data_IF_956710360348
#
_entry.id   IF_956710360348
#
_cell.length_a   1.000
_cell.length_b   1.000
_cell.length_c   1.000
_cell.angle_alpha   90.00
_cell.angle_beta   90.00
_cell.angle_gamma   90.00
#
_symmetry.space_group_name_H-M   'P 1'
#
loop_
_entity.id
_entity.type
_entity.pdbx_description
1 polymer ?
#
# COMPACT_ATOMS: atom_id res chain seq x y z
N UNK A 1 -28.02 7.43 -39.77
CA UNK A 1 -26.88 7.19 -38.76
C UNK A 1 -26.03 8.24 -39.12
N UNK A 2 -26.07 9.02 -37.96
CA UNK A 2 -24.93 9.90 -37.54
C UNK A 2 -23.59 9.25 -38.28
N UNK A 3 -22.72 9.93 -39.03
CA UNK A 3 -21.36 9.40 -39.47
C UNK A 3 -20.68 10.21 -37.80
N UNK A 4 -20.12 9.24 -37.35
CA UNK A 4 -19.54 10.38 -36.44
C UNK A 4 -17.92 10.80 -36.86
N UNK A 5 -17.60 12.04 -36.91
CA UNK A 5 -16.79 12.70 -37.21
C UNK A 5 -15.83 12.06 -37.13
N UNK A 6 -15.18 12.13 -37.81
CA UNK A 6 -13.38 10.79 -38.31
C UNK A 6 -12.43 11.86 -37.71
N UNK A 7 -11.75 11.66 -36.13
CA UNK A 7 -11.07 12.52 -36.38
C UNK A 7 -9.56 12.33 -37.28
N UNK A 8 -8.84 13.23 -37.78
CA UNK A 8 -7.92 12.66 -38.38
C UNK A 8 -6.21 13.63 -37.68
N UNK A 9 -5.39 12.70 -36.96
CA UNK A 9 -4.41 13.05 -36.75
C UNK A 9 -3.52 14.22 -37.29
N UNK A 10 -2.67 14.95 -36.87
CA UNK A 10 -1.50 15.54 -37.65
C UNK A 10 -0.80 15.65 -38.86
N UNK A 11 -0.52 14.49 -38.57
CA UNK A 11 0.43 13.67 -40.27
C UNK A 11 -0.50 13.36 -41.29
N UNK A 12 -1.81 13.02 -41.25
CA UNK A 12 -2.61 12.94 -41.96
C UNK A 12 -3.12 14.21 -42.70
N UNK A 13 -3.37 14.94 -42.12
CA UNK A 13 -3.84 16.51 -41.68
C UNK A 13 -2.32 17.50 -43.18
N UNK A 14 -1.55 17.03 -42.96
CA UNK A 14 -0.02 17.50 -43.30
C UNK A 14 -0.52 16.65 -44.97
N UNK A 15 -0.37 15.52 -44.79
CA UNK A 15 -0.13 14.66 -45.84
C UNK A 15 -1.31 14.83 -47.38
N UNK A 16 -3.24 14.99 -46.36
CA UNK A 16 -3.84 15.47 -47.04
C UNK A 16 -3.69 16.92 -48.06
N UNK A 17 -3.23 17.32 -47.56
CA UNK A 17 -3.03 19.09 -47.82
C UNK A 17 -1.99 19.08 -48.86
N UNK A 18 -0.99 18.52 -48.55
CA UNK A 18 -0.06 18.20 -49.89
C UNK A 18 -0.25 17.33 -50.94
N UNK A 19 -0.73 16.10 -50.66
CA UNK A 19 -1.51 15.52 -51.75
C UNK A 19 -2.55 16.22 -52.86
N UNK A 20 -3.20 17.58 -52.24
CA UNK A 20 -4.20 18.34 -52.71
C UNK A 20 -3.36 19.64 -53.74
N UNK A 21 -2.71 20.17 -52.58
CA UNK A 21 -1.76 21.40 -53.37
C UNK A 21 -0.38 21.17 -54.43
N UNK A 22 0.01 19.97 -54.17
CA UNK A 22 1.41 19.49 -54.63
C UNK A 22 1.32 18.31 -55.67
N UNK A 23 0.53 17.40 -55.29
CA UNK A 23 0.13 16.29 -56.53
C UNK A 23 -1.09 16.08 -57.00
N UNK A 24 -1.65 17.09 -57.28
CA UNK A 24 -2.77 17.53 -58.15
C UNK A 24 -4.29 16.66 -57.68
N UNK A 25 -4.33 15.82 -56.27
CA UNK A 25 -5.47 15.47 -56.02
C UNK A 25 -6.60 15.82 -56.04
N UNK A 26 -7.50 16.23 -56.37
CA UNK A 26 -9.05 16.92 -56.62
C UNK A 26 -9.69 16.90 -54.95
N UNK A 27 -10.13 17.89 -54.24
CA UNK A 27 -10.83 17.55 -53.07
C UNK A 27 -11.69 16.67 -52.78
N UNK A 28 -11.98 16.46 -53.46
CA UNK A 28 -13.05 14.99 -53.39
C UNK A 28 -12.32 13.39 -53.55
N UNK A 29 -11.51 13.52 -54.53
CA UNK A 29 -10.59 12.39 -54.30
C UNK A 29 -9.69 12.43 -53.01
N UNK A 30 -9.27 13.30 -52.27
CA UNK A 30 -8.72 13.29 -51.06
C UNK A 30 -9.75 13.22 -49.84
N UNK A 31 -10.64 13.95 -49.85
CA UNK A 31 -12.23 13.06 -49.01
C UNK A 31 -12.50 12.33 -48.92
N UNK A 32 -12.65 11.31 -49.91
CA UNK A 32 -13.03 9.75 -50.56
C UNK A 32 -11.72 8.85 -49.75
N UNK A 33 -10.69 8.99 -50.12
CA UNK A 33 -9.21 8.27 -49.60
C UNK A 33 -8.86 8.76 -47.86
N UNK A 34 -9.28 10.10 -47.45
CA UNK A 34 -9.31 9.82 -46.06
C UNK A 34 -10.94 9.69 -45.63
N UNK A 35 -11.87 8.99 -46.27
CA UNK A 35 -13.51 9.23 -45.34
C UNK A 35 -13.49 10.45 -44.62
N UNK A 36 -13.55 11.93 -45.12
CA UNK A 36 -14.10 13.01 -44.55
C UNK A 36 -14.86 13.43 -45.22
N UNK A 37 -15.32 14.42 -44.97
CA UNK A 37 -15.84 15.51 -45.85
C UNK A 37 -14.82 16.79 -46.52
N UNK A 38 -15.41 16.75 -47.84
CA UNK A 38 -14.96 17.72 -48.72
C UNK A 38 -14.78 19.13 -48.24
N UNK A 39 -15.95 19.38 -47.20
CA UNK A 39 -15.71 20.67 -46.08
C UNK A 39 -14.59 20.30 -45.00
N UNK A 40 -14.45 19.65 -44.77
CA UNK A 40 -12.94 18.95 -43.70
C UNK A 40 -11.61 19.11 -44.93
N UNK A 41 -11.45 18.74 -45.72
CA UNK A 41 -10.73 19.20 -46.66
C UNK A 41 -10.22 20.56 -46.80
N UNK A 42 -11.28 21.10 -47.63
CA UNK A 42 -11.42 23.08 -47.42
C UNK A 42 -10.83 23.59 -46.74
N UNK A 43 -11.09 22.98 -45.48
CA UNK A 43 -10.76 23.63 -43.96
C UNK A 43 -8.79 23.51 -43.76
N UNK A 44 -8.58 22.46 -44.25
CA UNK A 44 -7.17 22.37 -43.90
C UNK A 44 -6.44 22.90 -44.61
N UNK A 45 -6.72 22.79 -46.04
CA UNK A 45 -6.47 23.68 -47.04
C UNK A 45 -6.38 25.18 -46.90
N UNK A 46 -7.35 26.07 -46.69
CA UNK A 46 -7.64 27.33 -46.30
C UNK A 46 -6.83 27.64 -45.26
N UNK A 47 -6.27 26.67 -44.14
CA UNK A 47 -5.91 26.61 -42.83
C UNK A 47 -4.15 26.82 -43.16
N UNK A 48 -4.07 26.30 -44.09
CA UNK A 48 -2.35 26.08 -44.71
C UNK A 48 -1.94 27.14 -45.61
N UNK A 49 -2.90 28.18 -46.32
CA UNK A 49 -2.85 28.69 -47.19
C UNK A 49 -3.07 30.09 -46.09
N UNK A 50 -3.58 30.03 -45.04
CA UNK A 50 -3.73 31.21 -43.93
C UNK A 50 -2.24 31.22 -42.82
N UNK A 51 -1.66 30.16 -43.26
CA UNK A 51 -0.78 30.05 -42.20
C UNK A 51 1.09 31.09 -42.61
N UNK A 52 1.89 31.48 -41.75
CA UNK A 52 2.68 31.91 -42.33
C UNK A 52 3.59 31.09 -42.34
N UNK A 53 4.95 31.56 -43.52
CA UNK A 53 5.89 30.29 -43.67
C UNK A 53 6.51 30.00 -42.64
N UNK A 54 7.08 30.34 -41.56
CA UNK A 54 7.12 29.36 -40.25
C UNK A 54 6.23 28.37 -40.04
N UNK A 55 5.31 28.40 -39.77
CA UNK A 55 3.99 27.80 -39.22
C UNK A 55 4.34 26.65 -40.40
N UNK A 56 4.55 26.97 -41.57
CA UNK A 56 4.06 25.92 -42.93
C UNK A 56 5.33 25.47 -42.26
N UNK A 57 6.39 25.72 -42.48
CA UNK A 57 7.61 24.71 -42.51
C UNK A 57 7.67 23.87 -41.22
N UNK A 58 7.22 24.61 -39.95
CA UNK A 58 7.20 23.75 -38.37
C UNK A 58 6.08 22.71 -38.60
N UNK A 59 4.82 22.70 -39.35
CA UNK A 59 3.74 21.68 -39.57
C UNK A 59 2.75 22.53 -38.34
N UNK A 60 2.73 23.59 -37.62
CA UNK A 60 1.94 24.30 -36.63
C UNK A 60 0.48 24.07 -37.06
N UNK A 61 0.66 24.73 -38.35
CA UNK A 61 -0.51 24.94 -38.99
C UNK A 61 -1.64 23.62 -39.16
N UNK A 62 -1.44 22.56 -38.70
CA UNK A 62 -1.77 21.68 -38.20
C UNK A 62 -2.26 21.00 -37.24
N UNK A 63 -1.87 21.62 -36.29
CA UNK A 63 -2.14 21.10 -34.92
C UNK A 63 -3.54 21.61 -34.78
N UNK A 64 -4.48 20.94 -33.66
CA UNK A 64 -5.60 21.21 -33.17
C UNK A 64 -5.55 22.66 -32.20
N UNK A 65 -6.70 23.66 -32.63
CA UNK A 65 -6.74 24.97 -31.75
C UNK A 65 -7.40 24.54 -30.70
N UNK A 66 -6.86 25.20 -29.40
CA UNK A 66 -7.28 25.26 -28.06
C UNK A 66 -8.99 25.39 -27.96
N UNK A 67 -9.74 24.12 -27.42
CA UNK A 67 -11.42 24.37 -27.50
C UNK A 67 -11.55 25.49 -26.86
N UNK A 68 -10.71 25.67 -25.81
CA UNK A 68 -10.97 26.79 -24.34
C UNK A 68 -11.73 28.24 -24.85
N UNK A 69 -12.84 28.04 -24.61
CA UNK A 69 -13.84 29.91 -24.83
C UNK A 69 -12.89 30.83 -24.37
N UNK A 70 -12.69 31.59 -25.29
CA UNK A 70 -12.32 33.08 -24.70
C UNK A 70 -12.94 33.96 -23.39
N UNK A 71 -14.39 33.73 -23.27
CA UNK A 71 -14.57 33.95 -21.97
C UNK A 71 -15.00 32.85 -21.28
N UNK A 72 -14.33 32.87 -19.85
CA UNK A 72 -14.80 32.00 -19.06
C UNK A 72 -15.43 32.73 -17.56
N UNK A 73 -16.73 33.12 -17.58
CA UNK A 73 -17.70 34.20 -16.43
C UNK A 73 -17.75 33.47 -15.11
N UNK A 74 -17.32 32.06 -15.35
CA UNK A 74 -17.31 31.23 -14.17
C UNK A 74 -15.57 31.05 -13.37
N UNK A 75 -14.95 31.66 -13.96
CA UNK A 75 -13.29 31.29 -14.10
C UNK A 75 -12.90 32.24 -12.37
N UNK A 76 -11.99 31.63 -11.76
CA UNK A 76 -12.25 32.64 -10.08
C UNK A 76 -10.70 33.36 -10.42
N UNK A 77 -11.08 34.64 -10.22
CA UNK A 77 -9.75 36.07 -10.60
C UNK A 77 -8.14 35.13 -10.08
N UNK A 78 -7.65 35.45 -10.57
CA UNK A 78 -6.04 35.72 -10.15
C UNK A 78 -5.90 36.15 -8.57
N UNK A 79 -6.68 37.10 -8.31
CA UNK A 79 -6.23 37.10 -6.62
C UNK A 79 -7.39 36.71 -5.89
N UNK A 80 -8.10 36.17 -6.14
CA UNK A 80 -8.86 34.45 -5.52
C UNK A 80 -7.62 33.65 -5.38
N UNK A 81 -7.36 33.14 -6.55
CA UNK A 81 -6.13 31.94 -6.28
C UNK A 81 -5.55 32.40 -5.24
N UNK A 82 -5.04 33.52 -5.26
CA UNK A 82 -3.78 34.24 -4.83
C UNK A 82 -4.24 33.86 -3.05
N UNK A 83 -5.43 34.62 -2.47
CA UNK A 83 -5.94 34.26 -1.39
C UNK A 83 -6.14 33.02 -0.76
N UNK A 84 -6.36 32.23 -1.26
CA UNK A 84 -6.75 30.79 -0.96
C UNK A 84 -5.14 29.81 -0.94
N UNK A 85 -3.93 30.66 -2.13
CA UNK A 85 -2.74 29.98 -1.67
C UNK A 85 -2.10 30.43 0.02
N UNK A 86 -1.99 31.95 -0.12
CA UNK A 86 -1.92 32.14 1.44
C UNK A 86 -1.86 31.83 2.16
N UNK A 87 -3.47 31.48 2.43
CA UNK A 87 -4.23 31.31 3.19
C UNK A 87 -3.80 29.26 3.61
N UNK A 88 -3.42 28.57 2.49
CA UNK A 88 -2.82 27.53 2.74
C UNK A 88 -1.46 27.66 3.34
N UNK A 89 -0.75 27.96 2.46
CA UNK A 89 0.50 28.39 3.13
C UNK A 89 0.93 28.87 4.90
N UNK A 90 0.24 29.79 5.19
CA UNK A 90 0.11 30.12 7.07
C UNK A 90 -0.31 29.24 7.64
N UNK A 91 -1.58 28.29 7.50
CA UNK A 91 -2.50 27.58 8.13
C UNK A 91 -1.88 26.14 8.09
N UNK A 92 -1.54 25.86 6.77
CA UNK A 92 -1.20 24.57 6.01
C UNK A 92 -3.04 23.45 6.55
N UNK A 93 -3.90 24.36 6.46
CA UNK A 93 -5.34 23.81 6.50
C UNK A 93 -5.34 22.96 5.24
N UNK A 94 -6.39 21.95 5.20
CA UNK A 94 -7.10 21.80 4.00
C UNK A 94 -8.42 22.60 3.56
N UNK A 95 -8.50 22.66 2.24
CA UNK A 95 -9.95 23.26 1.70
C UNK A 95 -10.92 23.47 1.94
N UNK A 96 -11.35 22.36 3.23
CA UNK A 96 -12.69 22.52 3.77
C UNK A 96 -12.53 23.56 4.93
N UNK A 97 -11.59 23.85 5.55
CA UNK A 97 -10.96 24.76 6.48
C UNK A 97 -11.11 25.82 6.52
N UNK A 98 -10.47 26.24 5.03
CA UNK A 98 -9.95 27.60 4.38
C UNK A 98 -11.21 28.07 3.53
N UNK A 99 -12.14 27.06 3.30
CA UNK A 99 -13.13 27.90 2.69
C UNK A 99 -13.99 28.43 3.08
N UNK A 100 -14.20 27.34 4.72
CA UNK A 100 -15.03 28.33 5.68
C UNK A 100 -14.20 29.44 5.98
N UNK A 101 -12.86 29.60 6.85
CA UNK A 101 -12.22 30.83 6.68
C UNK A 101 -12.71 32.39 5.75
N UNK A 102 -12.61 32.20 4.34
CA UNK A 102 -12.61 32.49 3.16
C UNK A 102 -14.04 32.70 2.65
N UNK A 103 -15.04 32.20 3.23
CA UNK A 103 -16.65 32.18 3.01
C UNK A 103 -16.67 31.94 1.77
N UNK A 104 -16.43 30.84 1.21
CA UNK A 104 -16.11 30.10 0.01
C UNK A 104 -16.61 29.02 -0.35
N UNK A 105 -16.67 28.51 -1.48
CA UNK A 105 -17.59 26.95 -1.66
C UNK A 105 -16.41 26.24 -2.18
N UNK A 106 -15.99 25.06 -1.58
CA UNK A 106 -14.99 24.44 -0.73
C UNK A 106 -14.75 23.73 -2.19
N UNK A 107 -15.66 22.96 -3.27
CA UNK A 107 -15.40 22.99 -4.54
C UNK A 107 -14.38 24.02 -5.59
N UNK A 108 -14.39 25.41 -5.47
CA UNK A 108 -13.81 26.58 -5.73
C UNK A 108 -12.13 26.28 -5.14
N UNK A 109 -12.58 26.17 -3.83
CA UNK A 109 -10.63 26.28 -2.81
C UNK A 109 -10.40 25.09 -3.22
N UNK A 110 -10.69 24.02 -3.43
CA UNK A 110 -9.78 23.03 -3.97
C UNK A 110 -9.62 22.77 -5.22
N UNK A 111 -9.99 22.87 -6.17
CA UNK A 111 -10.14 23.95 -7.43
C UNK A 111 -8.87 24.79 -8.08
N UNK A 112 -8.65 26.07 -7.03
CA UNK A 112 -7.65 26.91 -6.55
C UNK A 112 -6.37 25.88 -6.30
N UNK A 113 -6.34 25.26 -5.71
CA UNK A 113 -5.39 24.97 -4.48
C UNK A 113 -4.78 23.85 -5.77
N UNK A 114 -5.79 22.80 -5.84
CA UNK A 114 -5.00 22.12 -7.59
C UNK A 114 -4.49 22.62 -8.26
N UNK A 115 -4.82 23.40 -9.29
CA UNK A 115 -4.26 24.35 -10.24
C UNK A 115 -2.77 25.21 -9.67
N UNK A 116 -2.58 25.36 -8.48
CA UNK A 116 -1.50 26.15 -7.96
C UNK A 116 -0.60 24.44 -7.69
N UNK A 117 -0.67 22.90 -7.45
CA UNK A 117 0.04 22.25 -7.12
C UNK A 117 -0.18 22.11 -5.63
N UNK A 118 -1.04 22.70 -4.81
CA UNK A 118 -1.25 22.88 -3.44
C UNK A 118 -2.36 22.11 -2.90
N UNK A 119 -2.82 21.27 -3.39
CA UNK A 119 -3.97 20.39 -3.13
C UNK A 119 -3.54 19.57 -2.02
N UNK A 120 -2.47 19.08 -1.85
CA UNK A 120 -1.63 18.14 -1.03
C UNK A 120 -0.88 18.91 -0.30
N UNK A 121 -0.55 18.73 1.28
CA UNK A 121 0.85 18.99 1.55
C UNK A 121 2.02 18.01 1.59
N UNK A 122 2.84 18.87 0.76
CA UNK A 122 4.18 17.89 0.55
C UNK A 122 4.84 17.32 1.57
N UNK A 123 4.87 15.75 1.63
CA UNK A 123 5.15 14.95 2.76
C UNK A 123 6.79 15.29 2.39
N UNK A 124 7.45 15.46 3.21
CA UNK A 124 8.53 15.34 3.90
C UNK A 124 9.18 14.08 3.19
N UNK A 125 10.65 14.39 2.61
CA UNK A 125 11.46 13.30 1.80
C UNK A 125 11.25 11.84 2.84
N UNK A 126 10.94 10.88 2.55
CA UNK A 126 10.62 9.69 2.86
C UNK A 126 12.66 9.30 3.56
N UNK A 127 12.99 9.54 4.44
CA UNK A 127 14.06 9.13 4.63
C UNK A 127 14.29 7.73 4.65
N UNK A 128 15.53 7.02 3.47
CA UNK A 128 15.56 5.68 2.87
C UNK A 128 15.91 5.23 4.04
N UNK A 129 14.83 4.22 4.71
CA UNK A 129 14.86 3.34 5.78
C UNK A 129 15.79 2.18 5.11
N UNK A 130 17.02 2.42 5.79
CA UNK A 130 18.04 0.89 5.72
C UNK A 130 17.56 -0.22 6.00
N UNK A 131 17.06 -1.20 4.57
CA UNK A 131 16.18 -2.36 5.31
C UNK A 131 18.11 -3.24 5.63
N UNK A 132 17.54 -3.61 7.18
CA UNK A 132 18.74 -4.31 8.02
C UNK A 132 17.78 -5.91 7.22
N UNK A 133 18.77 -6.88 7.45
CA UNK A 133 18.16 -8.26 6.95
C UNK A 133 19.49 -8.92 7.77
N UNK A 134 19.72 -9.64 8.40
CA UNK A 134 20.35 -10.70 9.10
C UNK A 134 20.83 -11.87 7.79
N UNK A 135 21.78 -12.11 7.21
CA UNK A 135 22.65 -13.19 6.46
C UNK A 135 21.97 -14.52 6.21
N UNK A 136 21.89 -15.01 7.21
CA UNK A 136 20.98 -16.22 7.45
C UNK A 136 20.37 -16.73 8.88
N UNK A 137 19.55 -17.61 8.14
CA UNK A 137 17.80 -18.49 8.97
C UNK A 137 18.90 -18.43 9.99
N UNK A 138 18.38 -18.17 11.54
CA UNK A 138 18.50 -18.50 12.86
C UNK A 138 19.45 -17.75 13.74
N UNK A 139 20.20 -16.41 12.62
CA UNK A 139 21.21 -15.57 12.79
C UNK A 139 20.41 -14.69 14.12
N UNK A 140 18.62 -14.07 13.76
CA UNK A 140 17.99 -13.50 14.49
C UNK A 140 16.41 -13.94 14.61
N UNK A 141 16.30 -14.84 15.62
CA UNK A 141 14.67 -14.78 15.86
C UNK A 141 13.94 -13.55 16.61
N UNK A 142 13.10 -12.86 16.16
CA UNK A 142 12.32 -11.97 16.69
C UNK A 142 11.18 -12.42 17.38
N UNK A 143 10.69 -12.22 18.46
CA UNK A 143 9.36 -12.45 19.05
C UNK A 143 8.64 -11.63 19.86
N UNK A 144 7.23 -11.76 19.94
CA UNK A 144 6.39 -10.99 20.38
C UNK A 144 4.59 -11.27 20.50
N UNK A 145 4.17 -10.64 21.79
CA UNK A 145 2.88 -11.20 21.78
C UNK A 145 1.74 -10.14 21.27
N UNK A 146 0.42 -10.45 20.84
CA UNK A 146 -0.39 -9.74 20.23
C UNK A 146 -1.81 -10.49 20.38
N UNK A 147 -2.83 -8.88 21.70
CA UNK A 147 -3.75 -9.76 21.82
C UNK A 147 -5.26 -9.57 21.05
N UNK A 148 -5.96 -10.71 20.93
CA UNK A 148 -7.35 -10.92 20.40
C UNK A 148 -8.43 -11.24 20.85
N UNK A 149 -9.52 -10.48 20.87
CA UNK A 149 -10.40 -10.51 21.84
C UNK A 149 -10.87 -11.89 21.40
N UNK A 150 -11.38 -12.24 22.41
CA UNK A 150 -12.26 -13.47 22.84
C UNK A 150 -13.67 -13.24 22.07
N UNK A 151 -14.36 -13.88 21.54
CA UNK A 151 -16.11 -14.06 21.02
C UNK A 151 -16.70 -15.54 20.96
N UNK A 152 -17.64 -15.61 21.63
CA UNK A 152 -18.70 -16.58 21.75
C UNK A 152 -19.35 -16.91 20.53
N UNK A 153 -19.92 -15.85 19.53
CA UNK A 153 -20.52 -15.45 18.53
C UNK A 153 -20.10 -14.56 17.32
N UNK A 154 -20.10 -14.06 16.33
CA UNK A 154 -20.01 -13.44 15.25
C UNK A 154 -20.37 -11.79 15.78
N UNK A 155 -19.45 -11.39 15.62
CA UNK A 155 -19.72 -9.78 16.02
C UNK A 155 -20.92 -9.14 15.22
N UNK A 156 -21.62 -8.00 14.91
CA UNK A 156 -22.06 -6.78 14.31
C UNK A 156 -22.05 -6.34 12.72
N UNK A 157 -20.57 -6.93 12.63
CA UNK A 157 -19.62 -6.57 11.16
C UNK A 157 -20.03 -7.72 10.54
N UNK A 158 -19.92 -9.05 11.04
CA UNK A 158 -20.59 -10.61 9.94
C UNK A 158 -22.01 -10.58 10.63
N UNK A 159 -22.79 -10.64 11.47
CA UNK A 159 -24.06 -10.98 11.69
C UNK A 159 -25.35 -9.56 10.97
N UNK A 160 -24.59 -8.09 10.83
CA UNK A 160 -25.48 -7.38 10.41
C UNK A 160 -26.34 -6.60 11.91
N UNK A 161 -26.73 -7.21 13.11
CA UNK A 161 -27.44 -7.30 13.75
C UNK A 161 -26.26 -6.11 14.97
N UNK A 162 -26.64 -5.37 15.11
CA UNK A 162 -26.07 -4.52 16.47
C UNK A 162 -27.02 -4.83 18.34
N UNK A 163 -27.52 -5.50 18.26
CA UNK A 163 -28.60 -6.09 19.40
C UNK A 163 -27.35 -7.27 20.33
N UNK A 164 -27.26 -6.48 21.44
CA UNK A 164 -26.05 -7.58 22.43
C UNK A 164 -27.59 -7.97 23.79
N UNK A 165 -27.54 -9.06 23.94
CA UNK A 165 -27.95 -9.02 25.13
C UNK A 165 -27.73 -8.67 26.14
N UNK A 166 -28.58 -7.90 27.53
CA UNK A 166 -27.82 -7.98 28.53
C UNK A 166 -27.02 -9.05 29.39
N UNK A 167 -27.41 -10.31 29.12
CA UNK A 167 -26.37 -10.98 29.57
C UNK A 167 -25.01 -11.17 28.67
N UNK A 168 -24.82 -10.82 27.76
CA UNK A 168 -23.66 -10.91 26.83
C UNK A 168 -22.94 -9.56 26.97
N UNK A 169 -23.65 -8.99 27.04
CA UNK A 169 -22.63 -7.68 27.66
C UNK A 169 -22.32 -8.00 29.24
N UNK A 170 -22.78 -8.77 29.84
CA UNK A 170 -21.98 -9.02 31.00
C UNK A 170 -20.89 -10.14 31.06
N UNK A 171 -21.27 -10.99 30.05
CA UNK A 171 -20.11 -12.21 29.97
C UNK A 171 -18.91 -11.90 29.29
N UNK A 172 -17.68 -11.10 30.34
CA UNK A 172 -16.64 -10.81 29.85
C UNK A 172 -16.15 -12.07 29.20
N UNK A 173 -15.85 -11.87 28.10
CA UNK A 173 -15.52 -13.49 27.13
C UNK A 173 -13.60 -12.99 27.02
N UNK A 174 -13.27 -11.93 27.35
CA UNK A 174 -11.65 -11.46 27.72
C UNK A 174 -10.91 -11.61 26.48
N UNK A 175 -9.28 -11.83 26.50
CA UNK A 175 -8.94 -12.36 25.77
C UNK A 175 -8.00 -13.76 25.37
N UNK A 176 -7.65 -14.00 24.33
CA UNK A 176 -6.39 -14.67 23.69
C UNK A 176 -5.20 -14.08 23.61
N UNK A 177 -4.09 -14.67 23.56
CA UNK A 177 -2.83 -14.08 23.39
C UNK A 177 -1.79 -14.74 22.18
N UNK A 178 -2.18 -14.15 20.83
CA UNK A 178 -1.39 -15.11 20.45
C UNK A 178 0.34 -14.99 20.51
N UNK A 179 1.08 -15.28 21.09
CA UNK A 179 2.45 -15.96 21.05
C UNK A 179 3.27 -15.69 19.66
N UNK A 180 4.05 -14.72 19.19
CA UNK A 180 4.81 -15.12 17.91
C UNK A 180 6.34 -15.21 17.80
N UNK A 181 7.07 -15.86 17.13
CA UNK A 181 8.36 -15.93 16.47
C UNK A 181 8.61 -15.75 15.41
N UNK A 182 9.46 -15.04 14.58
CA UNK A 182 9.70 -15.36 12.95
C UNK A 182 11.16 -15.18 13.21
N UNK A 183 11.88 -15.59 12.29
CA UNK A 183 13.18 -15.67 12.04
C UNK A 183 13.49 -14.42 10.48
N UNK A 184 14.43 -13.50 11.09
CA UNK A 184 14.53 -12.19 10.39
C UNK A 184 14.69 -12.65 8.97
N UNK A 185 15.64 -13.43 8.47
CA UNK A 185 15.92 -13.91 7.11
C UNK A 185 14.78 -14.46 6.51
N UNK A 186 14.06 -15.69 6.91
CA UNK A 186 13.86 -16.41 5.71
C UNK A 186 12.39 -16.30 6.06
N UNK A 187 11.98 -15.21 6.93
CA UNK A 187 10.24 -14.90 7.60
C UNK A 187 9.26 -15.67 7.92
N UNK A 188 10.35 -17.19 8.67
CA UNK A 188 9.58 -18.39 8.93
C UNK A 188 9.16 -17.91 10.09
N UNK A 189 7.51 -18.57 10.54
CA UNK A 189 7.07 -17.74 11.80
C UNK A 189 6.46 -18.92 12.23
N UNK A 190 6.40 -19.25 13.70
CA UNK A 190 5.66 -19.88 14.20
C UNK A 190 4.75 -18.77 15.52
N UNK A 191 3.58 -19.68 15.40
CA UNK A 191 2.75 -18.64 16.44
C UNK A 191 1.68 -19.61 17.26
N UNK A 192 1.25 -19.96 18.33
CA UNK A 192 0.36 -20.18 19.37
C UNK A 192 -0.48 -19.31 20.02
N UNK A 193 -1.34 -20.16 20.39
CA UNK A 193 -2.39 -19.25 21.38
C UNK A 193 -2.62 -19.33 22.96
N UNK A 194 -2.39 -18.21 23.76
CA UNK A 194 -2.49 -19.03 24.85
C UNK A 194 -3.39 -18.10 25.92
N UNK A 195 -4.14 -18.22 27.01
CA UNK A 195 -5.15 -17.58 28.13
C UNK A 195 -4.15 -16.34 28.35
N UNK A 196 -2.84 -16.66 28.51
CA UNK A 196 -1.89 -15.19 28.92
C UNK A 196 -0.24 -14.73 28.26
N UNK A 197 0.13 -13.77 28.98
CA UNK A 197 1.38 -13.39 28.94
C UNK A 197 2.40 -13.60 29.60
N UNK A 198 2.04 -14.56 30.65
CA UNK A 198 3.11 -14.69 31.74
C UNK A 198 4.19 -15.53 31.30
N UNK A 199 4.77 -15.14 32.55
CA UNK A 199 6.51 -15.71 32.33
C UNK A 199 6.88 -17.32 31.91
N UNK A 200 6.00 -17.95 33.02
CA UNK A 200 5.76 -19.18 32.23
C UNK A 200 5.55 -19.84 30.71
N UNK A 201 4.16 -19.48 30.67
CA UNK A 201 3.94 -19.54 29.35
C UNK A 201 4.75 -18.57 27.98
N UNK A 202 5.17 -17.96 28.31
CA UNK A 202 6.02 -17.47 27.49
C UNK A 202 8.01 -18.51 27.13
N UNK A 203 7.68 -18.97 28.51
CA UNK A 203 8.93 -20.05 28.16
C UNK A 203 8.50 -21.17 27.91
N UNK A 204 7.38 -21.98 27.99
CA UNK A 204 7.10 -22.90 27.10
C UNK A 204 6.93 -22.81 25.81
N UNK A 205 6.49 -21.65 25.91
CA UNK A 205 6.13 -21.09 23.80
C UNK A 205 7.43 -21.62 23.25
N UNK A 206 8.72 -20.20 24.16
CA UNK A 206 9.90 -20.58 23.40
C UNK A 206 10.84 -22.01 22.81
N UNK A 207 10.37 -22.85 24.47
CA UNK A 207 10.72 -24.47 23.81
C UNK A 207 10.45 -24.82 22.65
N UNK A 208 9.27 -24.80 22.34
CA UNK A 208 8.64 -25.40 21.57
C UNK A 208 8.42 -24.70 20.17
N UNK A 209 8.72 -22.89 20.28
CA UNK A 209 9.58 -22.25 18.85
C UNK A 209 10.46 -23.47 18.53
N UNK A 210 11.58 -22.95 19.35
CA UNK A 210 12.85 -23.50 19.37
C UNK A 210 12.51 -25.03 18.38
N UNK A 211 12.22 -25.93 19.15
CA UNK A 211 12.26 -27.38 18.43
C UNK A 211 11.57 -26.88 16.56
N UNK A 212 10.52 -26.05 16.99
CA UNK A 212 10.25 -26.30 15.36
C UNK A 212 11.19 -25.63 14.29
N UNK A 213 12.05 -24.42 14.41
CA UNK A 213 13.21 -24.29 14.12
C UNK A 213 14.19 -24.85 13.71
N UNK A 214 14.36 -26.01 14.82
CA UNK A 214 15.24 -26.92 14.64
C UNK A 214 15.05 -28.44 13.90
N UNK A 215 13.52 -28.72 13.95
CA UNK A 215 12.80 -29.49 12.83
C UNK A 215 13.02 -28.52 11.41
N UNK A 216 13.00 -27.90 11.23
CA UNK A 216 13.51 -26.98 9.79
C UNK A 216 15.22 -26.70 9.18
N UNK A 217 15.88 -27.46 10.34
CA UNK A 217 17.36 -27.07 10.32
C UNK A 217 18.01 -25.64 10.70
N UNK A 218 17.25 -24.71 11.52
CA UNK A 218 17.56 -23.77 11.84
C UNK A 218 17.98 -23.65 13.08
N UNK A 219 19.50 -23.25 13.45
CA UNK A 219 19.67 -23.41 14.89
C UNK A 219 20.08 -21.62 15.19
N UNK A 220 19.05 -21.49 16.11
CA UNK A 220 18.99 -19.99 16.52
C UNK A 220 20.29 -19.15 16.98
N UNK A 221 20.99 -18.29 17.13
CA UNK A 221 21.81 -17.81 17.54
C UNK A 221 21.46 -16.31 18.63
N UNK A 222 20.33 -15.95 17.84
CA UNK A 222 20.08 -14.29 18.98
C UNK A 222 18.40 -14.56 18.95
N UNK A 223 17.99 -14.07 20.01
CA UNK A 223 16.11 -13.64 20.13
C UNK A 223 16.31 -12.41 20.74
N UNK A 224 15.29 -11.48 19.59
CA UNK A 224 15.13 -10.16 20.18
C UNK A 224 13.73 -10.08 20.33
N UNK A 225 13.67 -9.21 21.46
CA UNK A 225 12.63 -8.93 22.55
C UNK A 225 12.11 -7.67 22.74
N UNK A 226 10.79 -7.49 22.69
CA UNK A 226 10.43 -5.86 23.51
C UNK A 226 11.02 -6.12 25.08
N UNK A 227 11.46 -4.80 25.72
CA UNK A 227 11.17 -4.54 27.24
C UNK A 227 9.88 -5.28 28.37
N UNK A 228 9.07 -5.76 27.26
CA UNK A 228 7.85 -6.52 28.44
C UNK A 228 8.58 -7.08 29.70
N UNK A 229 7.79 -7.10 30.86
CA UNK A 229 8.68 -7.55 31.97
C UNK A 229 8.40 -9.01 32.02
N UNK A 230 7.49 -9.77 30.61
CA UNK A 230 7.45 -11.02 30.81
C UNK A 230 8.87 -11.47 30.37
N UNK A 231 9.75 -11.07 29.58
CA UNK A 231 10.65 -10.99 29.06
C UNK A 231 11.79 -10.79 29.85
N UNK A 232 12.15 -9.41 30.51
CA UNK A 232 12.87 -8.50 30.83
C UNK A 232 12.89 -9.13 32.36
N UNK A 233 12.14 -10.04 33.23
CA UNK A 233 11.94 -10.45 34.48
C UNK A 233 11.88 -12.04 34.58
N UNK A 234 12.40 -12.45 33.44
CA UNK A 234 11.83 -13.93 33.38
C UNK A 234 13.16 -14.71 33.57
N UNK A 235 13.63 -15.25 35.02
CA UNK A 235 14.59 -16.04 34.75
C UNK A 235 14.45 -17.18 34.10
N UNK A 236 13.62 -17.82 33.88
CA UNK A 236 12.89 -19.26 33.51
C UNK A 236 13.55 -19.08 31.70
N UNK A 237 13.10 -18.50 31.37
CA UNK A 237 13.88 -17.95 29.77
C UNK A 237 15.06 -17.49 29.77
N UNK A 238 15.73 -16.79 30.54
CA UNK A 238 17.25 -16.39 30.62
C UNK A 238 17.86 -17.44 30.90
N UNK A 239 18.08 -18.43 31.58
CA UNK A 239 17.98 -20.14 31.94
C UNK A 239 18.45 -20.76 30.88
N UNK A 240 16.94 -21.05 29.75
CA UNK A 240 16.53 -21.49 28.94
C UNK A 240 17.19 -20.78 27.29
N UNK A 241 17.98 -19.88 27.22
CA UNK A 241 18.47 -19.19 26.68
C UNK A 241 19.86 -19.47 26.70
N UNK A 242 20.48 -19.08 28.06
CA UNK A 242 21.83 -19.21 28.25
C UNK A 242 22.16 -20.86 28.04
N UNK A 243 21.22 -22.15 28.36
CA UNK A 243 21.79 -23.63 28.09
C UNK A 243 21.79 -23.69 26.57
N UNK A 244 20.85 -22.92 26.14
CA UNK A 244 20.89 -23.21 24.28
C UNK A 244 21.95 -21.98 23.62
N UNK A 245 22.89 -21.64 24.27
CA UNK A 245 23.72 -20.29 23.90
C UNK A 245 23.18 -19.50 23.01
N UNK A 246 22.17 -18.98 22.61
CA UNK A 246 21.37 -17.98 22.64
C UNK A 246 21.22 -17.05 23.19
N UNK A 247 22.03 -15.28 22.26
CA UNK A 247 21.80 -14.13 22.66
C UNK A 247 20.54 -13.60 23.10
N UNK A 248 20.12 -13.13 24.21
CA UNK A 248 19.39 -12.14 24.11
C UNK A 248 19.06 -10.72 23.87
N UNK A 249 18.34 -10.60 23.00
CA UNK A 249 18.66 -9.21 22.81
C UNK A 249 17.15 -8.04 23.13
N UNK A 250 17.71 -6.84 23.58
CA UNK A 250 16.23 -6.18 23.65
C UNK A 250 16.21 -5.09 22.81
N UNK A 251 15.10 -4.62 22.57
CA UNK A 251 14.59 -3.52 21.22
C UNK A 251 15.08 -2.37 22.99
N UNK A 252 16.39 -1.14 22.00
CA UNK A 252 16.30 -0.28 22.36
C UNK A 252 15.12 0.76 22.58
N UNK A 253 15.22 1.76 23.99
CA UNK A 253 13.94 2.09 24.11
C UNK A 253 13.57 3.08 23.31
N UNK A 254 12.49 3.32 22.52
CA UNK A 254 11.89 4.50 21.47
C UNK A 254 12.44 3.96 20.34
N UNK A 255 12.76 2.81 20.35
CA UNK A 255 12.86 2.64 18.42
C UNK A 255 11.97 1.27 18.15
N UNK A 256 10.98 1.67 17.77
CA UNK A 256 10.09 0.05 17.53
C UNK A 256 10.55 -0.07 16.42
N UNK A 257 11.09 0.44 15.13
CA UNK A 257 11.52 0.53 14.01
C UNK A 257 12.17 -1.19 13.72
N UNK A 258 12.87 -1.12 15.01
CA UNK A 258 13.63 -2.72 15.33
C UNK A 258 12.95 -3.94 15.56
N UNK A 259 11.74 -3.84 15.92
CA UNK A 259 11.24 -5.25 16.02
C UNK A 259 10.10 -5.44 14.54
N UNK A 260 10.38 -4.32 13.52
CA UNK A 260 9.35 -4.21 12.38
C UNK A 260 9.10 -5.57 11.54
N UNK A 261 9.44 -6.52 11.68
CA UNK A 261 9.41 -8.00 10.65
C UNK A 261 7.88 -8.47 11.73
N UNK A 262 8.07 -8.85 13.26
CA UNK A 262 7.54 -9.44 14.13
C UNK A 262 6.09 -8.57 13.85
N UNK A 263 6.16 -7.20 13.97
CA UNK A 263 4.86 -6.19 13.83
C UNK A 263 4.32 -7.17 12.13
N UNK A 264 5.12 -6.19 11.42
CA UNK A 264 4.52 -6.67 10.16
C UNK A 264 3.72 -8.41 9.93
N UNK A 265 4.87 -9.60 10.66
CA UNK A 265 4.06 -11.10 10.56
C UNK A 265 2.86 -10.58 11.46
N UNK A 266 2.81 -10.27 12.77
CA UNK A 266 1.53 -10.12 13.46
C UNK A 266 0.52 -8.85 12.70
N UNK A 267 0.52 -8.36 11.99
CA UNK A 267 -0.47 -7.25 10.68
C UNK A 267 -0.87 -7.95 10.01
N UNK A 268 0.25 -8.75 9.47
CA UNK A 268 -0.89 -9.75 8.06
C UNK A 268 -1.75 -11.07 8.90
N UNK A 269 -1.08 -12.09 10.04
CA UNK A 269 -1.59 -12.55 11.12
C UNK A 269 -3.16 -12.12 11.24
N UNK A 270 -3.31 -10.97 11.42
CA UNK A 270 -4.45 -10.10 12.17
C UNK A 270 -5.68 -9.99 11.11
N UNK A 271 -4.79 -9.80 9.75
CA UNK A 271 -5.46 -9.38 8.58
C UNK A 271 -6.38 -10.74 7.82
N UNK A 272 -4.96 -11.34 7.42
CA UNK A 272 -5.56 -12.94 6.76
C UNK A 272 -5.95 -13.51 7.92
N UNK A 273 -5.86 -13.99 9.27
CA UNK A 273 -5.93 -15.33 10.51
C UNK A 273 -7.24 -14.18 11.53
N UNK A 274 -6.89 -13.83 11.60
CA UNK A 274 -7.83 -12.99 12.93
C UNK A 274 -8.75 -12.16 13.09
N UNK A 275 -9.00 -11.38 11.62
CA UNK A 275 -10.11 -10.86 11.50
C UNK A 275 -10.58 -10.98 9.47
N UNK A 276 -9.59 -11.61 9.07
CA UNK A 276 -9.89 -12.02 7.82
C UNK A 276 -10.74 -13.03 6.94
N UNK A 277 -11.43 -13.74 8.43
CA UNK A 277 -12.39 -15.02 8.23
C UNK A 277 -13.77 -14.35 9.04
N UNK A 278 -14.66 -14.84 8.37
CA UNK A 278 -15.95 -14.89 9.37
C UNK A 278 -16.00 -16.08 10.52
N UNK A 279 -15.39 -16.29 11.74
CA UNK A 279 -15.50 -17.41 12.52
C UNK A 279 -16.73 -17.65 13.38
N UNK A 280 -17.13 -18.51 13.49
CA UNK A 280 -18.25 -18.33 14.62
C UNK A 280 -17.84 -18.34 16.63
N UNK A 281 -16.85 -18.87 16.39
CA UNK A 281 -16.30 -18.43 17.87
C UNK A 281 -15.11 -18.52 17.58
N UNK A 282 -14.64 -18.00 19.09
CA UNK A 282 -13.26 -17.49 18.95
C UNK A 282 -12.12 -19.73 19.01
N UNK A 283 -13.23 -20.31 19.55
CA UNK A 283 -12.67 -21.66 19.32
C UNK A 283 -12.32 -22.31 17.73
N UNK A 284 -13.24 -21.41 17.19
CA UNK A 284 -13.25 -21.83 15.65
C UNK A 284 -12.33 -21.20 14.85
N UNK A 285 -11.96 -19.93 15.87
CA UNK A 285 -11.21 -19.22 15.20
C UNK A 285 -9.34 -19.53 15.38
N UNK A 286 -9.45 -20.20 16.81
CA UNK A 286 -8.26 -21.19 17.29
C UNK A 286 -7.89 -22.26 16.33
N UNK A 287 -8.37 -23.26 15.71
CA UNK A 287 -8.41 -24.44 15.19
C UNK A 287 -8.16 -24.11 13.57
N UNK A 288 -8.42 -22.82 13.09
CA UNK A 288 -7.93 -22.70 12.10
C UNK A 288 -6.26 -22.24 11.94
N UNK A 289 -6.08 -21.44 12.92
CA UNK A 289 -4.63 -21.09 13.20
C UNK A 289 -3.48 -21.85 12.78
N UNK A 290 -3.27 -23.04 12.76
CA UNK A 290 -2.36 -24.14 11.94
C UNK A 290 -2.22 -24.05 10.86
N UNK A 291 -3.97 -24.23 10.54
CA UNK A 291 -3.99 -24.17 9.01
C UNK A 291 -3.30 -23.56 8.43
N UNK A 292 -4.11 -22.10 8.80
CA UNK A 292 -3.48 -20.70 8.21
C UNK A 292 -1.44 -20.53 8.55
N UNK A 293 -1.07 -20.93 9.26
CA UNK A 293 0.14 -21.02 9.65
C UNK A 293 1.37 -21.66 8.59
N UNK A 294 0.66 -22.68 8.74
CA UNK A 294 1.25 -23.90 7.37
C UNK A 294 1.06 -23.11 6.09
N UNK A 295 -0.15 -22.65 5.64
CA UNK A 295 -0.25 -21.80 4.34
C UNK A 295 0.64 -21.09 4.67
N UNK A 296 0.76 -19.87 5.46
CA UNK A 296 1.93 -18.59 5.59
C UNK A 296 3.39 -19.32 5.48
N UNK A 297 3.50 -19.90 5.79
CA UNK A 297 4.79 -20.78 5.89
C UNK A 297 5.16 -21.16 4.12
N UNK A 298 4.50 -22.12 3.99
CA UNK A 298 4.87 -22.93 3.00
C UNK A 298 4.34 -22.82 1.30
N UNK A 299 3.14 -21.89 1.38
CA UNK A 299 2.36 -21.38 0.14
C UNK A 299 2.34 -19.74 0.09
N UNK A 300 2.01 -18.88 1.16
CA UNK A 300 1.91 -17.52 1.02
C UNK A 300 3.22 -16.90 0.04
N UNK A 301 3.12 -16.33 -1.47
CA UNK A 301 3.63 -15.70 -1.55
C UNK A 301 4.30 -14.52 -0.53
N UNK A 302 5.41 -14.06 -0.48
CA UNK A 302 6.25 -12.75 -0.03
C UNK A 302 6.89 -11.79 -0.90
N UNK A 303 6.59 -10.76 -1.12
CA UNK A 303 6.67 -9.23 -2.11
C UNK A 303 8.59 -9.49 -1.95
N UNK A 304 9.11 -9.75 -0.19
CA UNK A 304 10.46 -9.13 0.16
C UNK A 304 11.08 -10.43 -0.32
N UNK A 305 10.33 -11.66 -0.41
CA UNK A 305 11.34 -13.17 -1.04
C UNK A 305 10.72 -13.64 -2.02
N UNK A 306 11.02 -12.44 -3.22
CA UNK A 306 10.89 -12.38 -4.29
C UNK A 306 9.56 -13.19 -4.84
N UNK A 307 7.94 -13.05 -4.33
CA UNK A 307 7.36 -13.64 -4.43
C UNK A 307 7.34 -15.22 -4.21
N UNK A 308 8.27 -15.83 -3.37
CA UNK A 308 8.49 -17.19 -2.68
C UNK A 308 7.64 -17.12 -1.46
N UNK A 309 7.54 -18.49 -1.02
CA UNK A 309 6.94 -18.57 0.60
C UNK A 309 8.46 -18.70 1.36
N UNK A 310 8.32 -18.21 2.68
CA UNK A 310 9.34 -18.20 3.81
C UNK A 310 10.22 -19.58 3.61
N UNK A 311 9.55 -20.58 3.69
CA UNK A 311 10.14 -22.05 3.36
C UNK A 311 11.18 -22.26 2.38
N UNK A 312 10.99 -21.43 1.36
CA UNK A 312 12.11 -21.07 0.15
C UNK A 312 13.21 -20.60 0.49
N UNK A 313 13.21 -20.31 1.67
CA UNK A 313 14.82 -19.60 2.17
C UNK A 313 15.44 -20.53 3.10
N UNK A 314 14.50 -21.35 3.85
CA UNK A 314 15.34 -22.10 4.35
C UNK A 314 15.89 -23.51 3.89
N UNK A 315 14.97 -23.96 2.55
CA UNK A 315 15.24 -25.02 1.98
C UNK A 315 16.76 -24.70 0.81
N UNK A 316 17.55 -23.47 0.56
CA UNK A 316 18.31 -23.16 -0.26
C UNK A 316 19.58 -22.76 -0.17
N UNK A 317 19.69 -22.73 1.38
CA UNK A 317 20.99 -22.23 2.06
C UNK A 317 22.05 -23.20 1.86
N UNK A 318 23.16 -23.14 1.45
CA UNK A 318 24.51 -24.18 1.66
C UNK A 318 24.36 -24.63 3.07
N UNK A 319 24.55 -25.77 3.35
CA UNK A 319 24.97 -25.90 4.98
C UNK A 319 26.24 -25.28 5.28
N UNK A 320 25.91 -24.36 6.39
CA UNK A 320 27.11 -23.56 7.16
C UNK A 320 27.70 -24.57 8.01
N UNK A 321 29.08 -24.83 6.88
CA UNK A 321 30.55 -25.78 7.74
C UNK A 321 30.50 -24.95 8.89
N UNK A 322 30.18 -25.74 9.81
CA UNK A 322 30.81 -25.49 11.88
C UNK A 322 32.07 -24.99 11.74
#
# INVERSE_FOLDING_TARGET
>A
MQSKRRWLPRWQRVELVEKCLFEGMTRRQAAQWRRVSVSTVQYWIERYRAASPVDRASGAWAEDRPCTPHRQPTRCSERVHDRVCVARRRTGWGPRLIASELGMAHATVWRCLRRRGLSRTPRAPREQVRRFEWPCPGDLLQMDVKRFARFSRPGHRVTGERHMTGAEKRARVGYEFAHSIIDDHSRLAYTELHPDEQAPTVTAFLVRALQFYESHGITPRRLQTDNHLSYKRNSSLRQLLERRGIHHRFIPIRTPKRNGKIERYQQTLAREWGYGQRYRSSDARATALPIWLKHYNSKRNYSELGDRPPISRVRNQPRQNT
#
